data_IF_647402783314
#
_entry.id   IF_647402783314
#
_cell.length_a   1.000
_cell.length_b   1.000
_cell.length_c   1.000
_cell.angle_alpha   90.00
_cell.angle_beta   90.00
_cell.angle_gamma   90.00
#
_symmetry.space_group_name_H-M   'P 1'
#
loop_
_entity.id
_entity.type
_entity.pdbx_description
1 polymer ?
#
# COMPACT_ATOMS: atom_id res chain seq x y z
N UNK A 1 -20.94 17.52 4.19
CA UNK A 1 -20.26 16.03 4.40
C UNK A 1 -18.53 16.15 4.30
N UNK A 2 -17.64 16.10 4.61
CA UNK A 2 -16.43 15.86 3.93
C UNK A 2 -16.35 14.70 3.31
N UNK A 3 -16.05 15.21 2.12
CA UNK A 3 -15.67 14.36 1.20
C UNK A 3 -14.83 12.98 2.35
N UNK A 4 -15.93 11.78 1.49
CA UNK A 4 -15.66 10.73 2.33
C UNK A 4 -14.15 10.56 2.17
N UNK A 5 -13.34 9.86 3.40
CA UNK A 5 -12.44 9.93 3.93
C UNK A 5 -12.00 8.88 2.48
N UNK A 6 -10.37 9.18 1.94
CA UNK A 6 -10.08 8.52 1.00
C UNK A 6 -9.40 7.46 2.13
N UNK A 7 -9.60 6.24 1.96
CA UNK A 7 -8.92 5.37 3.43
C UNK A 7 -7.71 4.52 2.34
N UNK A 8 -6.67 4.73 3.22
CA UNK A 8 -5.26 3.81 2.88
C UNK A 8 -4.72 3.12 4.00
N UNK A 9 -4.57 1.90 3.96
CA UNK A 9 -3.58 0.88 4.51
C UNK A 9 -2.37 0.82 4.17
N UNK A 10 -1.56 1.10 5.01
CA UNK A 10 -0.27 1.24 4.89
C UNK A 10 0.61 -0.03 5.50
N UNK A 11 1.08 -0.94 4.72
CA UNK A 11 2.11 -2.12 4.90
C UNK A 11 3.31 -2.09 4.78
N UNK A 12 4.20 -2.07 6.42
CA UNK A 12 5.63 -1.75 6.01
C UNK A 12 6.21 -2.34 7.73
N UNK A 13 6.97 -2.83 7.63
CA UNK A 13 7.46 -3.35 9.24
C UNK A 13 8.78 -2.13 9.52
N UNK A 14 9.19 -1.18 9.03
CA UNK A 14 9.89 0.02 9.72
C UNK A 14 8.81 0.99 10.17
N UNK A 15 9.17 1.25 11.37
CA UNK A 15 7.98 2.17 11.86
C UNK A 15 8.51 3.25 11.76
N UNK A 16 9.55 4.17 11.56
CA UNK A 16 9.82 5.19 11.26
C UNK A 16 9.29 5.67 9.78
N UNK A 17 9.44 4.70 8.88
CA UNK A 17 9.01 4.69 7.61
C UNK A 17 7.63 4.99 7.31
N UNK A 18 6.77 4.17 8.22
CA UNK A 18 5.27 4.01 8.96
C UNK A 18 4.35 5.52 9.11
N UNK A 19 5.56 6.17 9.45
CA UNK A 19 5.06 7.08 10.69
C UNK A 19 5.59 8.51 9.50
N UNK A 20 6.44 8.23 8.99
CA UNK A 20 7.03 9.88 8.20
C UNK A 20 5.55 9.25 6.95
N UNK A 21 5.42 8.15 6.27
CA UNK A 21 4.16 8.68 5.13
C UNK A 21 3.35 8.52 5.46
N UNK A 22 2.31 8.17 6.47
CA UNK A 22 1.40 8.62 7.07
C UNK A 22 1.35 9.75 7.83
N UNK A 23 2.08 10.43 8.17
CA UNK A 23 2.02 11.93 8.71
C UNK A 23 2.35 12.67 7.19
N UNK A 24 2.65 12.29 5.86
CA UNK A 24 2.60 13.10 4.97
C UNK A 24 0.87 12.77 4.37
N UNK A 25 0.54 11.43 4.51
CA UNK A 25 -0.59 11.21 3.42
C UNK A 25 -2.10 11.98 3.92
N UNK A 26 -1.98 12.01 5.80
CA UNK A 26 -2.56 12.13 6.42
C UNK A 26 -2.67 13.97 5.96
N UNK A 27 -1.97 14.20 5.73
CA UNK A 27 -1.29 15.85 5.38
C UNK A 27 -1.75 16.30 4.18
N UNK A 28 -1.91 15.48 3.33
CA UNK A 28 -2.36 15.74 2.19
C UNK A 28 -3.91 15.07 2.14
N UNK A 29 -4.38 14.83 3.29
CA UNK A 29 -6.41 14.67 3.23
C UNK A 29 -6.64 13.27 3.34
N UNK A 30 -5.36 12.25 2.92
CA UNK A 30 -5.90 10.56 3.20
C UNK A 30 -5.91 10.36 4.90
N UNK A 31 -6.90 9.43 5.13
CA UNK A 31 -6.89 8.30 6.34
C UNK A 31 -6.12 7.52 5.95
N UNK A 32 -5.52 7.34 6.68
CA UNK A 32 -4.50 6.38 7.23
C UNK A 32 -4.42 5.05 7.91
N UNK A 33 -4.02 3.67 8.28
CA UNK A 33 -4.36 3.07 8.79
C UNK A 33 -3.24 2.32 8.83
N UNK A 34 -2.36 2.15 9.45
CA UNK A 34 -0.72 1.40 9.86
C UNK A 34 -0.86 -0.22 9.83
N UNK A 35 -0.10 -1.60 9.34
CA UNK A 35 -0.08 -2.84 9.75
C UNK A 35 1.32 -2.64 9.81
N UNK A 36 2.22 -3.79 10.41
CA UNK A 36 3.72 -3.72 10.67
C UNK A 36 3.68 -5.20 10.06
N UNK A 37 2.53 -5.99 9.82
CA UNK A 37 2.87 -7.31 9.45
C UNK A 37 1.80 -7.45 8.79
N UNK A 38 1.94 -9.33 7.87
CA UNK A 38 1.26 -9.57 6.95
C UNK A 38 -0.41 -9.17 7.57
N UNK A 39 -0.74 -9.72 8.76
CA UNK A 39 -1.60 -10.59 9.48
C UNK A 39 -2.48 -9.37 9.59
N UNK A 40 -1.54 -8.39 10.59
CA UNK A 40 -2.47 -7.13 10.64
C UNK A 40 -2.44 -6.66 9.18
N UNK A 41 -2.35 -6.40 8.47
CA UNK A 41 -2.80 -5.81 6.69
C UNK A 41 -3.98 -6.97 6.57
N UNK A 42 -3.85 -8.01 6.74
CA UNK A 42 -5.08 -8.67 6.01
C UNK A 42 -6.35 -8.32 7.04
N UNK A 43 -5.97 -7.76 8.17
CA UNK A 43 -7.18 -7.65 9.52
C UNK A 43 -7.79 -6.33 8.91
N UNK A 44 -6.48 -5.26 8.49
CA UNK A 44 -6.26 -4.04 8.35
C UNK A 44 -7.32 -3.43 7.51
N UNK A 45 -7.28 -4.27 6.17
CA UNK A 45 -8.06 -4.29 4.86
C UNK A 45 -9.17 -4.74 4.99
N UNK A 46 -9.72 -6.18 5.63
CA UNK A 46 -10.30 -6.31 6.28
C UNK A 46 -11.75 -5.36 6.84
N UNK A 47 -11.33 -4.54 7.67
CA UNK A 47 -11.99 -3.74 8.56
C UNK A 47 -12.19 -2.49 8.68
N UNK A 48 -10.69 -1.88 7.80
CA UNK A 48 -10.60 -0.48 7.23
C UNK A 48 -11.23 -0.24 5.85
N UNK A 49 -11.74 -1.20 5.19
CA UNK A 49 -11.89 -1.05 3.80
C UNK A 49 -11.50 -0.20 2.76
N UNK A 50 -9.94 0.13 2.72
CA UNK A 50 -9.37 1.23 2.07
C UNK A 50 -9.71 0.87 0.56
N UNK A 51 -9.87 2.22 -0.13
CA UNK A 51 -9.53 2.33 -1.53
C UNK A 51 -8.75 2.04 -2.13
N UNK A 52 -7.23 2.07 -1.62
CA UNK A 52 -5.69 1.73 -1.49
C UNK A 52 -4.95 0.79 -0.34
N UNK A 53 -3.84 -0.15 -0.93
CA UNK A 53 -3.10 -0.39 0.57
C UNK A 53 -1.89 -0.35 -0.56
N UNK A 54 -0.67 0.13 0.50
CA UNK A 54 0.45 0.75 0.02
C UNK A 54 1.39 -0.24 0.38
N UNK A 55 2.18 -1.43 -0.20
CA UNK A 55 2.77 -3.01 0.52
C UNK A 55 4.21 -2.90 0.26
N UNK A 56 4.80 -3.19 1.59
CA UNK A 56 6.56 -2.82 1.15
C UNK A 56 6.59 -4.39 0.86
N UNK A 57 7.61 -4.72 -0.44
CA UNK A 57 7.59 -6.28 -0.90
C UNK A 57 9.00 -6.30 0.19
N UNK A 58 9.48 -5.77 0.69
CA UNK A 58 10.71 -6.01 1.00
C UNK A 58 10.54 -6.36 2.46
N UNK A 59 9.61 -7.03 3.18
CA UNK A 59 9.06 -7.40 4.39
C UNK A 59 10.15 -8.63 4.87
N UNK A 60 10.92 -8.60 5.90
CA UNK A 60 11.48 -9.71 5.95
C UNK A 60 11.46 -10.71 6.44
N UNK A 61 9.85 -10.89 7.01
CA UNK A 61 8.94 -11.91 7.86
C UNK A 61 7.80 -11.92 7.17
N UNK A 62 7.74 -11.94 5.49
CA UNK A 62 6.57 -11.90 5.02
C UNK A 62 6.81 -11.76 3.28
N UNK A 63 6.22 -12.37 2.54
CA UNK A 63 6.56 -12.47 1.14
C UNK A 63 5.33 -11.39 0.45
N UNK A 64 5.46 -9.96 0.49
CA UNK A 64 4.76 -8.87 -0.18
C UNK A 64 3.84 -9.72 -1.22
N UNK A 65 4.42 -10.34 -2.44
CA UNK A 65 3.76 -10.81 -3.36
C UNK A 65 2.55 -11.66 -2.92
N UNK A 66 3.15 -12.67 -1.69
CA UNK A 66 1.99 -13.55 -1.40
C UNK A 66 0.47 -12.84 -0.62
N UNK A 67 1.28 -11.24 0.06
CA UNK A 67 -0.06 -10.93 0.98
C UNK A 67 -0.81 -9.84 -0.49
N UNK A 68 -0.11 -9.48 -0.95
CA UNK A 68 -0.84 -9.10 -2.74
C UNK A 68 -1.74 -10.09 -3.00
N UNK A 69 -1.26 -11.21 -3.58
CA UNK A 69 -2.33 -12.09 -3.95
C UNK A 69 -3.65 -12.63 -3.08
N UNK A 70 -3.24 -12.50 -1.27
CA UNK A 70 -4.60 -12.74 -0.64
C UNK A 70 -5.54 -11.72 -0.76
N UNK A 71 -5.10 -10.49 -1.18
CA UNK A 71 -5.42 -9.39 -0.58
C UNK A 71 -6.57 -8.89 -1.67
N UNK A 72 -6.13 -9.75 -3.25
CA UNK A 72 -6.80 -9.58 -4.63
C UNK A 72 -7.66 -10.44 -4.72
N UNK A 73 -7.20 -12.11 -4.70
CA UNK A 73 -8.37 -12.85 -4.15
C UNK A 73 -9.75 -12.41 -3.20
N UNK A 74 -9.26 -11.75 -2.21
CA UNK A 74 -10.32 -11.31 -1.07
C UNK A 74 -11.30 -9.70 -1.50
N UNK A 75 -10.35 -9.28 -1.88
CA UNK A 75 -11.64 -7.70 -2.54
C UNK A 75 -11.44 -7.49 -3.82
N UNK A 76 -11.16 -8.69 -4.78
CA UNK A 76 -10.94 -7.80 -6.23
C UNK A 76 -10.17 -6.81 -6.76
N UNK A 77 -10.64 -6.26 -8.12
CA UNK A 77 -10.59 -5.27 -8.36
C UNK A 77 -11.11 -3.76 -7.51
N UNK A 78 -11.58 -3.61 -6.39
CA UNK A 78 -12.28 -2.53 -5.88
C UNK A 78 -11.16 -2.13 -4.82
N UNK A 79 -9.73 -2.54 -4.75
CA UNK A 79 -8.82 -2.58 -3.84
C UNK A 79 -7.39 -2.20 -5.04
N UNK A 80 -7.16 -0.99 -4.81
CA UNK A 80 -5.91 -0.82 -5.47
C UNK A 80 -4.94 -0.94 -5.19
N UNK A 81 -3.62 -2.19 -5.22
CA UNK A 81 -2.72 -2.58 -4.89
C UNK A 81 -1.77 -1.48 -5.40
N UNK A 82 -0.81 -1.27 -4.48
CA UNK A 82 1.25 -0.48 -5.06
C UNK A 82 1.92 -1.05 -4.21
N UNK A 83 2.54 -1.58 -4.94
CA UNK A 83 3.74 -2.62 -4.02
C UNK A 83 4.90 -1.56 -4.46
N UNK A 84 5.64 -1.25 -3.30
CA UNK A 84 6.85 -0.45 -2.91
C UNK A 84 8.30 -1.39 -2.59
N UNK A 85 9.47 -1.21 -3.40
CA UNK A 85 10.30 -1.85 -3.28
C UNK A 85 11.46 -1.14 -3.11
N UNK A 86 12.70 -1.86 -2.87
CA UNK A 86 13.84 -1.06 -2.95
C UNK A 86 14.90 -1.49 -3.86
N UNK A 87 14.39 -2.09 -4.58
CA UNK A 87 15.18 -2.43 -5.97
C UNK A 87 14.54 -2.27 -7.15
N UNK A 88 15.09 -2.06 -8.33
CA UNK A 88 14.14 -1.09 -9.64
C UNK A 88 14.57 -2.47 -10.43
N UNK A 89 14.83 -3.75 -10.59
CA UNK A 89 14.89 -4.90 -11.19
C UNK A 89 13.73 -5.40 -11.56
N UNK A 90 13.42 -6.02 -13.00
CA UNK A 90 12.64 -6.38 -13.40
C UNK A 90 11.66 -7.12 -13.45
N UNK A 91 12.51 -8.23 -12.83
CA UNK A 91 12.41 -9.43 -12.39
C UNK A 91 11.05 -8.99 -10.81
N UNK A 92 11.30 -8.13 -10.34
CA UNK A 92 10.81 -7.99 -8.80
C UNK A 92 9.51 -6.85 -9.33
N UNK A 93 9.59 -6.15 -10.49
CA UNK A 93 8.29 -5.61 -10.61
C UNK A 93 7.54 -6.99 -11.63
N UNK A 94 7.91 -7.51 -12.36
CA UNK A 94 7.35 -8.32 -12.88
C UNK A 94 6.59 -9.65 -11.67
N UNK A 95 7.04 -9.66 -10.98
CA UNK A 95 6.54 -10.56 -9.86
C UNK A 95 5.45 -10.00 -9.61
N UNK A 96 5.44 -8.79 -9.02
CA UNK A 96 4.67 -7.88 -8.04
C UNK A 96 3.32 -7.69 -9.12
N UNK A 97 3.59 -8.07 -10.69
CA UNK A 97 2.28 -7.56 -11.30
C UNK A 97 1.30 -8.75 -11.37
N UNK A 98 2.12 -9.77 -11.65
CA UNK A 98 1.86 -10.87 -11.73
C UNK A 98 1.35 -11.61 -10.25
N UNK A 99 1.46 -10.72 -8.68
CA UNK A 99 0.65 -11.20 -7.43
C UNK A 99 -0.58 -10.26 -7.55
N UNK A 100 -0.30 -9.36 -8.78
CA UNK A 100 -2.29 -8.58 -9.05
C UNK A 100 -2.22 -6.66 -7.92
N UNK A 101 -0.56 -7.23 -8.03
CA UNK A 101 -0.77 -5.42 -8.08
C UNK A 101 -1.20 -4.55 -9.14
N UNK A 102 -1.60 -3.30 -8.30
CA UNK A 102 -1.38 -2.49 -10.23
C UNK A 102 -0.45 -1.09 -10.34
N UNK A 103 -0.04 -1.08 -9.44
CA UNK A 103 1.37 -0.28 -9.31
C UNK A 103 2.42 -0.98 -8.90
N UNK A 104 3.82 -0.58 -8.90
CA UNK A 104 5.08 -0.53 -8.35
C UNK A 104 5.92 0.27 -8.41
N UNK A 105 6.23 1.29 -7.31
CA UNK A 105 6.72 2.06 -6.75
C UNK A 105 8.46 1.48 -6.35
N UNK A 106 9.00 2.56 -6.72
CA UNK A 106 10.75 2.38 -6.42
C UNK A 106 10.50 3.39 -4.91
N UNK A 107 11.61 2.98 -4.03
CA UNK A 107 12.11 3.67 -2.95
C UNK A 107 13.05 4.64 -3.40
N UNK A 108 13.63 6.05 -3.24
CA UNK A 108 12.34 6.73 -1.87
C UNK A 108 11.04 7.24 -2.57
N UNK A 109 10.35 6.77 -1.76
CA UNK A 109 8.81 7.74 -2.08
C UNK A 109 9.33 8.49 -1.91
N UNK A 110 8.12 9.54 -2.92
CA UNK A 110 7.98 11.16 -2.60
C UNK A 110 6.92 11.60 -2.84
N UNK A 111 5.74 12.33 -1.91
CA UNK A 111 4.61 12.61 -1.87
C UNK A 111 3.92 13.26 -3.71
N UNK A 112 4.97 13.00 -4.69
CA UNK A 112 4.52 14.16 -5.83
C UNK A 112 4.31 12.16 -6.74
N UNK A 113 5.30 11.32 -6.44
CA UNK A 113 4.71 9.86 -6.71
C UNK A 113 3.36 9.18 -6.10
N UNK A 114 3.22 9.74 -5.17
CA UNK A 114 2.45 8.43 -4.39
C UNK A 114 0.98 9.75 -5.28
N UNK A 115 1.14 10.62 -5.09
CA UNK A 115 -0.04 11.69 -5.43
C UNK A 115 -0.61 11.42 -7.29
N UNK A 116 0.61 10.40 -8.14
CA UNK A 116 0.22 10.14 -9.28
C UNK A 116 -0.59 9.29 -9.17
N UNK A 117 -0.42 8.27 -8.47
CA UNK A 117 -1.05 6.52 -8.24
C UNK A 117 -2.72 6.49 -7.10
N UNK A 118 -2.47 7.52 -6.41
CA UNK A 118 -3.21 7.32 -5.46
C UNK A 118 -4.87 7.94 -6.09
N UNK A 119 -5.61 7.55 -5.14
CA UNK A 119 -7.02 8.08 -5.84
C UNK A 119 -7.06 9.73 -5.73
N UNK A 120 -7.47 10.91 -6.42
CA UNK A 120 -7.65 12.17 -6.68
C UNK A 120 -8.52 11.98 -4.82
N UNK A 121 -8.56 13.38 -4.57
CA UNK A 121 -9.21 13.94 -3.24
C UNK A 121 -9.95 15.22 -4.16
N UNK A 122 -11.37 15.22 -3.78
CA UNK A 122 -11.99 16.43 -3.94
C UNK A 122 -12.00 17.49 -3.07
#
# INVERSE_FOLDING_TARGET
MPAEDIRVVLVDDDEDTCETLSTLLKFDGYSVRVANTAEDAITAVNEYQPVCALLDLGLPDFDGCELSKRLRAAHGSDLVLIAVTGRSGDDEHNQAMDAGVDHVLCKPLTLENLRRFFPPLN
#
